data_IF_394496943402
#
_entry.id   IF_394496943402
#
_cell.length_a   1.000
_cell.length_b   1.000
_cell.length_c   1.000
_cell.angle_alpha   90.00
_cell.angle_beta   90.00
_cell.angle_gamma   90.00
#
_symmetry.space_group_name_H-M   'P 1'
#
loop_
_entity.id
_entity.type
_entity.pdbx_description
1 polymer ?
#
# COMPACT_ATOMS: atom_id res chain seq x y z
N UNK A 1 5.84 7.55 -6.84
CA UNK A 1 5.77 7.27 -7.76
C UNK A 1 4.15 7.04 -8.41
N UNK A 2 4.41 5.52 -8.65
CA UNK A 2 3.73 4.93 -8.81
C UNK A 2 1.45 4.90 -8.11
N UNK A 3 1.90 5.18 -6.85
CA UNK A 3 0.85 5.67 -6.09
C UNK A 3 0.22 7.16 -5.48
N UNK A 4 1.10 7.61 -5.36
CA UNK A 4 0.95 9.54 -5.72
C UNK A 4 0.83 10.55 -6.77
N UNK A 5 1.38 9.49 -7.94
CA UNK A 5 1.18 10.03 -9.74
C UNK A 5 -0.47 9.09 -10.39
N UNK A 6 -1.21 7.93 -9.09
CA UNK A 6 -1.94 7.59 -9.49
C UNK A 6 -2.68 6.96 -10.77
N UNK A 7 -1.26 6.14 -11.12
CA UNK A 7 -0.92 5.47 -12.38
C UNK A 7 -0.43 4.21 -12.17
N UNK A 8 -1.06 3.25 -12.14
CA UNK A 8 -0.22 1.78 -11.98
C UNK A 8 0.33 1.70 -13.21
N UNK A 9 1.54 1.87 -13.70
CA UNK A 9 2.48 1.39 -14.50
C UNK A 9 3.72 1.61 -14.10
N UNK A 10 4.44 0.39 -14.23
CA UNK A 10 6.17 0.44 -13.87
C UNK A 10 6.90 0.82 -14.70
N UNK A 11 6.48 1.10 -15.94
CA UNK A 11 7.64 1.00 -17.12
C UNK A 11 7.39 2.37 -17.47
N UNK A 12 6.39 2.90 -17.25
CA UNK A 12 5.76 4.63 -17.11
C UNK A 12 6.72 5.66 -15.95
N UNK A 13 6.36 5.17 -14.54
CA UNK A 13 7.01 4.95 -13.20
C UNK A 13 8.65 4.91 -13.74
N UNK A 14 8.81 4.41 -13.93
CA UNK A 14 10.32 4.02 -13.95
C UNK A 14 11.00 5.05 -15.31
N UNK A 15 10.49 5.57 -16.33
CA UNK A 15 10.27 6.54 -17.21
C UNK A 15 10.89 7.75 -16.50
N UNK A 16 9.43 8.22 -16.05
CA UNK A 16 9.33 9.76 -14.80
C UNK A 16 10.56 9.82 -14.27
N UNK A 17 11.09 8.39 -13.34
CA UNK A 17 12.26 8.70 -12.34
C UNK A 17 13.41 9.10 -13.16
N UNK A 18 13.35 8.38 -14.47
CA UNK A 18 15.02 8.20 -14.99
C UNK A 18 14.50 9.94 -15.63
N UNK A 19 14.00 10.77 -16.22
CA UNK A 19 13.66 11.73 -17.28
C UNK A 19 13.78 12.84 -15.95
N UNK A 20 13.10 12.77 -14.20
CA UNK A 20 13.40 13.68 -13.29
C UNK A 20 14.33 13.46 -13.13
N UNK A 21 15.68 13.14 -13.80
CA UNK A 21 16.86 12.56 -13.08
C UNK A 21 17.27 12.01 -11.23
N UNK A 22 16.18 11.37 -11.23
CA UNK A 22 15.76 11.01 -9.51
C UNK A 22 15.08 12.17 -8.93
N UNK A 23 14.51 12.57 -9.26
CA UNK A 23 13.87 13.88 -8.61
C UNK A 23 12.11 12.79 -8.60
N UNK A 24 12.12 12.46 -7.16
CA UNK A 24 10.58 11.75 -6.89
C UNK A 24 9.29 12.91 -6.91
N UNK A 25 8.96 14.03 -6.68
CA UNK A 25 8.41 15.02 -7.02
C UNK A 25 7.93 15.41 -7.61
N UNK A 26 9.40 15.44 -8.86
CA UNK A 26 9.19 15.53 -10.11
C UNK A 26 8.37 14.67 -11.04
N UNK A 27 9.02 13.37 -11.02
CA UNK A 27 8.61 11.94 -11.55
C UNK A 27 7.26 11.85 -11.61
N UNK A 28 6.68 12.03 -9.98
CA UNK A 28 5.13 11.93 -9.65
C UNK A 28 4.50 12.97 -10.40
N UNK A 29 5.00 14.11 -10.29
CA UNK A 29 4.32 15.55 -11.09
C UNK A 29 3.97 15.08 -12.77
N UNK A 30 5.19 14.53 -13.27
CA UNK A 30 4.82 14.19 -14.60
C UNK A 30 3.87 12.72 -14.55
N UNK A 31 3.84 11.93 -14.37
CA UNK A 31 2.90 10.73 -14.02
C UNK A 31 2.00 11.25 -13.71
N UNK A 32 1.77 12.30 -12.57
CA UNK A 32 -0.18 12.98 -12.65
C UNK A 32 -0.47 13.83 -14.20
N UNK A 33 0.57 14.69 -14.81
CA UNK A 33 0.21 15.38 -15.90
C UNK A 33 -0.33 14.14 -16.84
N UNK A 34 0.69 13.03 -17.14
CA UNK A 34 0.59 12.04 -18.20
C UNK A 34 -0.71 11.57 -18.23
N UNK A 35 -0.89 10.70 -17.24
CA UNK A 35 -2.68 10.02 -16.78
C UNK A 35 -3.65 11.50 -17.17
N UNK A 36 -3.65 12.45 -17.59
CA UNK A 36 -4.91 13.74 -17.68
C UNK A 36 -4.55 13.55 -19.55
N UNK A 37 -3.68 12.90 -20.08
CA UNK A 37 -3.43 12.32 -21.66
C UNK A 37 -4.23 11.48 -21.88
N UNK A 38 -4.55 10.55 -20.44
CA UNK A 38 -5.26 9.27 -21.42
C UNK A 38 -7.09 8.93 -20.89
N UNK A 39 -7.63 8.17 -22.15
CA UNK A 39 -8.80 8.08 -21.98
C UNK A 39 -9.29 7.03 -20.88
N UNK A 40 -10.32 7.79 -20.48
CA UNK A 40 -10.94 6.36 -19.39
C UNK A 40 -11.89 5.87 -20.10
N UNK A 41 -11.30 4.16 -20.15
CA UNK A 41 -12.57 3.69 -20.76
C UNK A 41 -13.01 2.60 -19.90
N UNK A 42 -13.23 2.76 -18.51
CA UNK A 42 -13.63 1.90 -18.18
C UNK A 42 -13.35 2.04 -16.18
N UNK A 43 -14.20 1.07 -15.15
CA UNK A 43 -13.52 0.43 -14.21
C UNK A 43 -13.34 -0.86 -14.13
N UNK A 44 -12.84 -1.11 -12.85
CA UNK A 44 -12.26 -2.93 -12.38
C UNK A 44 -13.27 -3.17 -11.47
N UNK A 45 -14.11 -3.88 -11.41
CA UNK A 45 -14.23 -4.54 -10.58
C UNK A 45 -13.58 -4.11 -8.84
N UNK A 46 -14.29 -4.18 -7.63
CA UNK A 46 -13.51 -4.09 -6.77
C UNK A 46 -12.45 -5.28 -6.30
N UNK A 47 -11.51 -4.82 -5.71
CA UNK A 47 -10.21 -6.00 -5.48
C UNK A 47 -10.58 -6.91 -4.31
N UNK A 48 -10.56 -8.40 -4.54
CA UNK A 48 -10.51 -9.23 -3.37
C UNK A 48 -9.12 -9.70 -2.82
N UNK A 49 -8.91 -8.55 -1.63
CA UNK A 49 -7.60 -8.87 -1.24
C UNK A 49 -7.69 -10.39 -0.40
N UNK A 50 -9.03 -11.04 -0.36
CA UNK A 50 -8.67 -12.11 0.41
C UNK A 50 -8.30 -13.32 -0.45
N UNK A 51 -8.07 -13.31 -1.59
CA UNK A 51 -8.03 -13.96 -2.66
C UNK A 51 -6.50 -13.44 -3.48
N UNK A 52 -5.95 -12.65 -2.87
CA UNK A 52 -4.46 -12.59 -3.39
C UNK A 52 -3.27 -13.43 -3.28
N UNK A 53 -2.61 -13.19 -4.27
CA UNK A 53 -1.42 -14.19 -4.11
C UNK A 53 -0.09 -13.23 -2.99
N UNK A 54 0.05 -13.57 -2.08
CA UNK A 54 0.96 -13.10 -0.89
C UNK A 54 2.63 -13.60 -1.52
N UNK A 55 3.17 -12.34 -1.62
CA UNK A 55 4.58 -12.01 -1.44
C UNK A 55 5.04 -12.23 0.24
N UNK A 56 4.52 -11.23 0.61
CA UNK A 56 4.68 -10.78 2.29
C UNK A 56 3.33 -11.24 2.71
N UNK A 57 3.32 -11.15 4.22
CA UNK A 57 2.34 -11.53 5.04
C UNK A 57 2.95 -11.15 6.47
N UNK A 58 2.98 -10.49 7.09
CA UNK A 58 3.31 -10.03 8.48
C UNK A 58 1.95 -9.15 9.72
N UNK A 59 1.94 -9.70 10.49
CA UNK A 59 1.26 -9.51 11.79
C UNK A 59 1.80 -8.93 13.33
N UNK A 60 1.36 -7.93 13.82
CA UNK A 60 1.93 -7.82 15.50
C UNK A 60 1.11 -8.08 16.45
N UNK A 61 -0.01 -8.72 16.02
CA UNK A 61 -0.98 -8.84 16.86
C UNK A 61 -1.05 -10.33 16.72
N UNK A 62 -0.54 -11.13 16.75
CA UNK A 62 -0.45 -12.67 16.94
C UNK A 62 0.92 -12.86 16.34
N UNK A 63 1.80 -13.93 17.35
CA UNK A 63 2.69 -14.72 17.35
C UNK A 63 2.63 -15.69 15.71
N UNK A 64 2.27 -16.53 15.98
CA UNK A 64 1.83 -16.80 14.53
C UNK A 64 0.31 -17.21 13.95
N UNK A 65 -0.08 -17.56 12.80
CA UNK A 65 -0.95 -17.00 11.99
C UNK A 65 -1.32 -18.36 11.15
N UNK A 66 -2.67 -18.51 11.10
CA UNK A 66 -3.04 -19.70 9.80
C UNK A 66 -1.99 -19.34 8.49
N UNK A 67 -1.23 -19.91 8.11
CA UNK A 67 -0.91 -19.84 6.58
C UNK A 67 1.01 -18.68 6.83
N UNK A 68 1.01 -18.65 8.48
CA UNK A 68 2.21 -18.04 8.78
C UNK A 68 2.43 -16.67 8.98
N UNK A 69 3.83 -16.14 9.40
CA UNK A 69 4.36 -15.07 9.71
C UNK A 69 5.24 -15.00 7.80
N UNK A 70 5.18 -14.70 6.71
CA UNK A 70 5.71 -14.64 5.54
C UNK A 70 6.78 -12.80 5.40
N UNK A 71 7.91 -12.77 5.71
CA UNK A 71 8.59 -11.82 6.23
C UNK A 71 8.25 -11.45 4.45
N UNK A 72 8.78 -12.14 3.54
CA UNK A 72 8.99 -11.79 1.98
C UNK A 72 10.31 -10.62 1.76
N UNK A 73 10.27 -10.54 0.20
CA UNK A 73 11.16 -9.47 0.29
C UNK A 73 11.12 -7.89 0.89
N UNK A 74 11.89 -7.57 1.76
CA UNK A 74 11.92 -6.50 3.16
C UNK A 74 13.42 -6.35 3.13
N UNK A 75 13.26 -4.90 3.61
CA UNK A 75 14.88 -3.80 4.63
C UNK A 75 14.33 -4.13 5.88
N UNK A 76 13.22 -4.67 6.82
CA UNK A 76 13.42 -4.97 8.14
C UNK A 76 14.78 -5.79 8.39
N UNK A 77 15.11 -5.79 9.35
CA UNK A 77 16.41 -6.15 10.05
C UNK A 77 17.61 -6.32 9.60
N UNK A 78 17.94 -5.58 8.23
CA UNK A 78 19.12 -5.23 7.54
C UNK A 78 19.98 -4.23 8.69
N UNK A 79 21.18 -4.20 8.32
CA UNK A 79 21.87 -3.13 9.19
C UNK A 79 22.19 -2.48 7.86
N UNK A 80 22.13 -1.07 8.45
CA UNK A 80 22.26 0.14 7.89
C UNK A 80 23.45 0.33 7.53
N UNK A 81 24.35 -0.60 6.91
CA UNK A 81 25.47 0.22 6.41
C UNK A 81 25.84 0.16 4.89
N UNK A 82 26.41 1.11 4.80
CA UNK A 82 26.70 1.15 2.85
C UNK A 82 27.25 0.16 2.37
N UNK A 83 27.19 -0.35 1.12
CA UNK A 83 27.51 -1.54 0.62
C UNK A 83 28.14 -1.28 -0.58
N UNK A 84 30.14 -1.27 -0.41
CA UNK A 84 31.10 -0.27 -1.26
C UNK A 84 30.44 -1.54 -2.98
N UNK A 85 29.90 -3.04 -2.40
CA UNK A 85 30.33 -4.10 -3.98
C UNK A 85 29.36 -3.44 -5.02
N UNK A 86 28.37 -2.49 -4.53
CA UNK A 86 27.21 -2.41 -4.91
C UNK A 86 27.52 -1.37 -6.07
N UNK A 87 28.54 -0.41 -6.06
CA UNK A 87 29.20 0.38 -6.88
C UNK A 87 30.16 -0.55 -7.79
N UNK A 88 30.27 -1.86 -7.27
CA UNK A 88 31.04 -2.50 -8.89
C UNK A 88 30.56 -3.15 -9.26
N UNK A 89 28.99 -3.11 -9.35
CA UNK A 89 27.97 -3.84 -10.30
C UNK A 89 28.08 -5.04 -10.54
N UNK A 90 28.30 -5.69 -8.59
CA UNK A 90 27.59 -7.07 -8.72
C UNK A 90 26.96 -8.00 -8.80
N UNK A 91 26.37 -9.18 -9.11
CA UNK A 91 25.28 -10.28 -9.40
C UNK A 91 24.80 -10.11 -8.43
N UNK A 92 23.02 -10.18 -8.58
CA UNK A 92 21.99 -10.46 -7.55
C UNK A 92 22.05 -12.04 -7.66
N UNK A 93 22.26 -12.45 -6.29
CA UNK A 93 22.10 -14.08 -5.85
C UNK A 93 20.94 -14.68 -6.57
N UNK A 94 20.52 -15.48 -7.13
CA UNK A 94 19.18 -16.22 -7.00
C UNK A 94 18.67 -16.56 -5.94
N UNK A 95 17.31 -16.16 -5.55
CA UNK A 95 16.71 -16.17 -4.39
C UNK A 95 16.76 -18.19 -4.52
N UNK A 96 17.07 -18.70 -2.64
CA UNK A 96 16.59 -19.96 -2.70
C UNK A 96 15.29 -20.56 -3.25
N UNK A 97 14.58 -21.52 -3.51
CA UNK A 97 13.34 -21.70 -3.47
C UNK A 97 12.60 -22.88 -2.68
N UNK A 98 11.73 -22.95 -2.13
CA UNK A 98 10.66 -23.41 -1.22
C UNK A 98 9.95 -24.29 -1.50
N UNK A 99 9.48 -25.62 -1.99
CA UNK A 99 8.00 -26.07 -2.28
C UNK A 99 7.07 -25.42 -1.36
N UNK A 100 6.25 -24.54 -1.59
CA UNK A 100 5.03 -24.41 -0.49
C UNK A 100 3.45 -25.28 -1.15
N UNK A 101 2.76 -25.51 0.16
CA UNK A 101 1.24 -25.92 -0.10
C UNK A 101 0.15 -24.61 -0.35
N UNK A 102 -0.54 -24.87 -1.14
CA UNK A 102 -1.28 -23.54 -0.99
C UNK A 102 -2.21 -23.57 0.22
N UNK A 103 -1.41 -22.81 1.30
CA UNK A 103 -2.57 -23.06 2.76
C UNK A 103 -3.67 -21.76 2.76
N UNK A 104 -4.50 -22.01 3.02
CA UNK A 104 -5.31 -20.78 3.65
C UNK A 104 -4.94 -19.97 4.21
N UNK A 105 -4.66 -17.89 3.72
CA UNK A 105 -4.44 -17.17 4.54
C UNK A 105 -5.19 -16.53 4.80
N UNK A 106 -6.06 -16.56 6.02
CA UNK A 106 -7.39 -15.57 6.20
C UNK A 106 -7.18 -14.06 6.40
N UNK A 107 -7.59 -13.27 5.88
CA UNK A 107 -7.24 -11.67 7.01
C UNK A 107 -7.31 -11.26 8.23
N UNK A 108 -6.37 -11.16 8.88
CA UNK A 108 -6.39 -11.39 10.49
C UNK A 108 -7.68 -10.37 11.01
N UNK A 109 -8.78 -9.29 10.28
CA UNK A 109 -9.58 -8.60 10.78
C UNK A 109 -10.71 -10.28 10.89
N UNK A 110 -10.18 -10.75 10.07
CA UNK A 110 -11.58 -12.12 9.87
C UNK A 110 -11.24 -12.80 11.06
N UNK A 111 -10.25 -13.04 11.54
CA UNK A 111 -9.77 -14.04 12.33
C UNK A 111 -10.15 -13.65 13.99
N UNK A 112 -10.29 -12.25 13.79
CA UNK A 112 -10.43 -11.20 15.25
C UNK A 112 -11.99 -11.19 15.16
N UNK A 113 -12.70 -10.90 14.22
CA UNK A 113 -14.27 -10.64 13.64
C UNK A 113 -14.87 -11.86 14.07
N UNK A 114 -14.52 -13.50 13.79
CA UNK A 114 -14.35 -14.70 14.43
C UNK A 114 -14.79 -14.55 16.01
N UNK A 115 -14.11 -13.97 16.47
CA UNK A 115 -14.03 -14.30 18.04
C UNK A 115 -14.70 -12.94 18.09
N UNK A 116 -15.39 -12.33 17.88
CA UNK A 116 -16.57 -10.94 18.26
C UNK A 116 -15.02 -10.13 19.19
N UNK A 117 -14.33 -9.80 18.65
CA UNK A 117 -13.10 -8.61 19.00
C UNK A 117 -13.13 -7.76 18.39
N UNK A 118 -13.32 -7.59 16.89
CA UNK A 118 -13.34 -6.26 16.13
C UNK A 118 -15.18 -6.25 15.51
N UNK A 119 -15.13 -5.15 14.86
CA UNK A 119 -16.78 -5.16 14.18
C UNK A 119 -16.09 -5.11 12.53
N UNK A 120 -17.25 -5.07 11.82
CA UNK A 120 -16.79 -5.97 10.67
C UNK A 120 -16.68 -4.11 10.10
N UNK A 121 -16.06 -4.42 8.51
CA UNK A 121 -15.87 -3.09 8.23
C UNK A 121 -17.18 -2.01 7.96
N UNK A 122 -18.31 -2.68 7.88
CA UNK A 122 -19.62 -2.36 7.53
C UNK A 122 -19.97 -2.71 6.07
N UNK A 123 -21.20 -2.79 5.43
CA UNK A 123 -21.69 -2.64 4.49
C UNK A 123 -21.88 -1.63 3.68
N UNK A 124 -21.41 -1.23 2.34
CA UNK A 124 -21.95 -0.14 1.19
C UNK A 124 -22.94 -1.29 0.99
N UNK A 125 -24.32 0.17 0.74
CA UNK A 125 -25.43 0.04 -0.12
C UNK A 125 -24.98 -0.70 -1.69
N UNK A 126 -25.29 -1.64 -2.26
CA UNK A 126 -24.76 -2.18 -3.53
C UNK A 126 -24.91 -1.72 -4.67
N UNK A 127 -25.61 -0.23 -4.68
CA UNK A 127 -25.50 0.83 -5.82
C UNK A 127 -24.88 2.35 -5.58
N UNK A 128 -24.06 2.02 -4.17
CA UNK A 128 -23.23 3.14 -4.00
C UNK A 128 -22.47 3.34 -4.92
N UNK A 129 -22.18 4.60 -5.33
CA UNK A 129 -20.93 5.08 -6.19
C UNK A 129 -19.84 5.56 -5.73
N UNK A 130 -18.48 5.19 -5.46
CA UNK A 130 -17.47 5.84 -4.96
C UNK A 130 -17.31 7.48 -5.14
N UNK A 131 -17.13 8.50 -4.54
CA UNK A 131 -16.30 10.06 -4.50
C UNK A 131 -15.49 9.89 -5.88
N UNK A 132 -14.93 10.45 -6.27
CA UNK A 132 -13.59 10.75 -7.28
C UNK A 132 -13.44 11.90 -7.43
N UNK A 133 -12.29 12.16 -6.67
CA UNK A 133 -11.61 13.95 -6.49
C UNK A 133 -10.63 13.89 -7.98
N UNK A 134 -10.95 13.38 -8.90
CA UNK A 134 -10.45 13.32 -10.05
C UNK A 134 -11.10 14.10 -10.93
N UNK A 135 -12.43 14.26 -10.82
CA UNK A 135 -13.72 14.25 -11.21
C UNK A 135 -14.28 15.87 -10.67
N UNK A 136 -14.93 15.42 -9.32
CA UNK A 136 -15.55 16.59 -8.09
C UNK A 136 -14.15 17.44 -7.51
N UNK A 137 -14.20 18.43 -7.26
CA UNK A 137 -13.73 18.97 -6.33
C UNK A 137 -13.82 18.91 -4.84
N UNK A 138 -12.78 18.58 -4.09
CA UNK A 138 -12.83 18.19 -2.95
C UNK A 138 -13.99 19.50 -1.82
N UNK A 139 -14.92 18.90 -0.91
CA UNK A 139 -15.69 19.60 0.16
C UNK A 139 -15.81 19.10 0.90
N UNK A 140 -16.11 19.78 2.12
CA UNK A 140 -15.66 19.33 3.92
C UNK A 140 -16.76 19.52 3.85
N UNK A 141 -17.56 18.23 5.21
CA UNK A 141 -17.15 17.01 5.35
C UNK A 141 -17.04 16.05 4.34
N UNK A 142 -16.15 15.00 4.39
CA UNK A 142 -15.75 14.25 3.18
C UNK A 142 -15.87 12.90 3.76
N UNK A 143 -16.44 11.99 3.22
CA UNK A 143 -17.26 10.59 2.97
C UNK A 143 -15.37 10.04 3.21
N UNK A 144 -15.84 8.97 3.59
CA UNK A 144 -14.68 7.74 4.03
C UNK A 144 -13.80 7.40 2.77
N UNK A 145 -14.47 6.70 1.84
CA UNK A 145 -14.14 6.43 0.43
C UNK A 145 -13.50 7.91 -0.16
N UNK A 146 -14.05 9.25 -0.02
CA UNK A 146 -13.12 10.63 -0.61
C UNK A 146 -11.82 10.56 0.30
N UNK A 147 -12.30 10.17 1.43
CA UNK A 147 -10.67 10.51 2.63
C UNK A 147 -10.09 9.54 1.79
N UNK A 148 -10.49 8.51 2.11
CA UNK A 148 -9.14 6.90 1.08
C UNK A 148 -8.60 7.37 0.06
N UNK A 149 -9.19 8.28 -0.83
CA UNK A 149 -9.04 8.50 -2.39
C UNK A 149 -8.01 9.94 -1.83
N UNK A 150 -8.47 10.69 -1.23
CA UNK A 150 -7.09 11.76 -0.96
C UNK A 150 -6.01 10.83 -0.56
N UNK A 151 -6.28 10.26 0.66
CA UNK A 151 -4.95 9.78 1.12
C UNK A 151 -3.49 8.44 0.35
N UNK A 152 -4.38 7.92 -0.34
CA UNK A 152 -3.76 7.11 -1.36
C UNK A 152 -2.75 8.04 -2.25
N UNK A 153 -2.77 9.52 -2.59
CA UNK A 153 -2.59 10.04 -3.70
C UNK A 153 -1.80 11.40 -2.54
N UNK A 154 -1.86 11.42 -1.38
CA UNK A 154 -0.90 12.49 -0.40
C UNK A 154 0.38 12.20 -0.46
N UNK A 155 1.07 13.15 0.13
CA UNK A 155 3.04 13.04 0.14
C UNK A 155 3.18 12.25 1.37
N UNK A 156 3.75 11.39 0.93
CA UNK A 156 4.22 9.97 1.74
C UNK A 156 4.70 10.51 3.10
N UNK A 157 5.75 11.69 3.20
CA UNK A 157 6.31 12.36 4.09
C UNK A 157 5.84 13.04 4.82
N UNK A 158 5.30 13.68 4.57
CA UNK A 158 3.66 14.44 4.91
C UNK A 158 2.89 13.83 5.86
N UNK A 159 1.88 12.68 5.31
CA UNK A 159 1.26 11.44 6.23
C UNK A 159 1.89 10.86 7.13
N UNK A 160 3.34 10.23 6.91
CA UNK A 160 3.97 9.74 7.97
C UNK A 160 4.23 10.88 9.07
N UNK A 161 4.49 11.84 8.88
CA UNK A 161 4.42 13.45 9.86
C UNK A 161 3.37 13.45 10.93
N UNK A 162 2.00 13.09 10.05
CA UNK A 162 0.71 13.26 10.84
C UNK A 162 0.52 11.73 11.60
N UNK A 163 0.93 10.66 11.01
CA UNK A 163 0.67 9.75 11.55
C UNK A 163 1.27 9.28 12.93
N UNK A 164 2.86 10.08 13.01
CA UNK A 164 3.63 10.16 13.85
C UNK A 164 3.39 10.76 14.76
N UNK A 165 2.96 12.09 14.89
CA UNK A 165 1.92 12.95 15.44
C UNK A 165 1.22 12.38 16.21
N UNK A 166 0.28 11.33 15.85
CA UNK A 166 -0.60 10.43 16.69
C UNK A 166 -0.36 9.54 17.74
N UNK A 167 1.17 9.01 16.93
CA UNK A 167 1.79 7.58 17.96
C UNK A 167 2.63 8.36 19.34
N UNK A 168 2.81 10.18 19.21
CA UNK A 168 3.35 11.02 19.82
C UNK A 168 2.19 11.43 20.78
N UNK A 169 0.78 11.28 21.00
CA UNK A 169 -0.22 11.79 21.79
C UNK A 169 -1.36 12.72 21.02
N UNK A 170 -1.18 13.31 20.15
CA UNK A 170 -2.07 14.36 19.50
C UNK A 170 -2.42 13.84 18.93
N UNK A 171 -4.24 13.66 19.69
CA UNK A 171 -4.96 12.55 19.25
C UNK A 171 -4.80 10.76 18.90
N UNK A 172 -4.32 10.35 20.24
CA UNK A 172 -4.12 8.98 20.31
C UNK A 172 -4.95 8.26 19.76
N UNK A 173 -4.72 7.06 19.16
CA UNK A 173 -5.46 6.17 18.67
C UNK A 173 -5.07 4.69 19.19
N UNK A 174 -4.01 4.29 19.85
CA UNK A 174 -3.49 2.82 20.23
C UNK A 174 -3.14 1.97 19.06
N UNK A 175 -2.61 2.41 17.70
CA UNK A 175 -2.40 1.55 16.61
C UNK A 175 -1.38 0.67 16.90
N UNK A 176 -2.34 -0.70 16.19
CA UNK A 176 -1.67 -1.71 16.15
C UNK A 176 -1.22 -2.24 14.40
N UNK A 177 -0.35 -3.11 14.08
CA UNK A 177 -0.61 -3.30 13.02
C UNK A 177 -1.14 -4.70 13.07
N UNK A 178 -2.36 -4.53 12.69
CA UNK A 178 -3.15 -5.80 12.49
C UNK A 178 -2.65 -6.62 11.58
N UNK A 179 -2.11 -5.99 10.32
CA UNK A 179 -1.81 -7.24 9.19
C UNK A 179 -1.18 -5.94 7.75
N UNK A 180 -0.36 -6.50 7.48
CA UNK A 180 0.80 -6.25 6.33
C UNK A 180 0.36 -7.43 5.49
N UNK A 181 -0.03 -7.12 4.11
CA UNK A 181 -0.06 -7.99 2.98
C UNK A 181 0.35 -7.55 1.40
N UNK A 182 1.42 -7.94 0.65
CA UNK A 182 1.61 -7.58 -0.30
C UNK A 182 1.76 -8.58 -1.50
#
# INVERSE_FOLDING_TARGET
>A
VMSEGSLYDRELAALAIVQARGDMIEAIFLIRAYRTTLPRFGYTRPADTAAMLIERRVSATYKDLPGGQLLGPTFDYTHRLLDPELAAGGDVAEPMQRATEAEPMPRVSAILAREGLIEADGDMPGEHVPGDITREPLQFPMARDVRLQALSRGDEGFLLALGYSTQRGYARNHPFVGEVRV
#
